data_IF_046833114826
#
_entry.id   IF_046833114826
#
_cell.length_a   1.000
_cell.length_b   1.000
_cell.length_c   1.000
_cell.angle_alpha   90.00
_cell.angle_beta   90.00
_cell.angle_gamma   90.00
#
_symmetry.space_group_name_H-M   'P 1'
#
loop_
_entity.id
_entity.type
_entity.pdbx_description
1 polymer ?
#
# COMPACT_ATOMS: atom_id res chain seq x y z
N UNK A 1 -0.25 9.10 40.19
CA UNK A 1 -0.67 8.99 38.71
C UNK A 1 0.61 9.27 38.20
N UNK A 2 1.61 8.26 37.40
CA UNK A 2 2.94 8.31 36.68
C UNK A 2 1.95 8.99 35.21
N UNK A 3 2.03 10.09 35.11
CA UNK A 3 2.03 10.43 34.03
C UNK A 3 2.89 10.10 32.20
N UNK A 4 2.85 8.57 32.02
CA UNK A 4 3.13 7.94 31.46
C UNK A 4 3.17 8.63 30.00
N UNK A 5 4.38 9.43 29.54
CA UNK A 5 4.02 9.71 27.96
C UNK A 5 4.16 8.56 27.20
N UNK A 6 3.07 8.90 26.20
CA UNK A 6 3.39 7.58 24.77
C UNK A 6 5.13 7.10 24.69
N UNK A 7 5.24 6.26 24.11
CA UNK A 7 6.83 5.87 23.94
C UNK A 7 7.13 7.01 22.79
N UNK A 8 6.10 7.16 21.83
CA UNK A 8 6.33 8.02 20.71
C UNK A 8 5.98 9.65 20.72
N UNK A 9 6.10 10.11 21.90
CA UNK A 9 5.76 11.33 21.94
C UNK A 9 6.67 12.34 21.56
N UNK A 10 8.19 11.97 21.11
CA UNK A 10 9.32 13.18 20.56
C UNK A 10 8.60 13.21 19.09
N UNK A 11 8.43 11.94 18.40
CA UNK A 11 8.51 11.59 17.50
C UNK A 11 7.14 12.40 16.74
N UNK A 12 6.05 12.34 17.53
CA UNK A 12 4.78 12.95 17.35
C UNK A 12 4.53 14.92 17.43
N UNK A 13 5.57 15.32 18.15
CA UNK A 13 5.92 16.53 18.73
C UNK A 13 6.49 17.10 17.34
N UNK A 14 7.22 16.19 16.83
CA UNK A 14 7.88 16.44 15.58
C UNK A 14 7.21 16.16 14.96
N UNK A 15 6.18 15.69 14.49
CA UNK A 15 5.13 15.41 13.18
C UNK A 15 4.60 16.51 13.29
N UNK A 16 3.78 17.19 14.44
CA UNK A 16 2.98 18.14 14.61
C UNK A 16 3.38 19.64 14.12
N UNK A 17 4.61 19.64 15.02
CA UNK A 17 5.97 21.00 14.13
C UNK A 17 6.41 20.78 12.63
N UNK A 18 6.46 19.92 12.30
CA UNK A 18 6.79 19.60 10.80
C UNK A 18 5.42 19.82 10.08
N UNK A 19 4.05 19.44 10.52
CA UNK A 19 2.88 19.48 9.83
C UNK A 19 2.56 21.12 9.69
N UNK A 20 2.57 22.10 10.65
CA UNK A 20 2.64 23.35 11.26
C UNK A 20 3.13 24.20 10.20
N UNK A 21 4.72 23.76 9.78
CA UNK A 21 5.44 24.60 9.13
C UNK A 21 5.44 24.12 7.41
N UNK A 22 4.87 22.81 7.44
CA UNK A 22 4.99 22.71 5.94
C UNK A 22 4.03 22.80 4.88
N UNK A 23 4.39 22.74 3.98
CA UNK A 23 3.06 23.00 2.61
C UNK A 23 2.24 21.91 2.34
N UNK A 24 2.90 20.48 2.43
CA UNK A 24 2.82 19.37 2.34
C UNK A 24 1.25 19.33 2.75
N UNK A 25 0.36 18.58 1.91
CA UNK A 25 -0.90 18.60 2.25
C UNK A 25 -1.33 16.42 2.90
N UNK A 26 -0.46 15.99 2.70
CA UNK A 26 -0.75 14.19 2.86
C UNK A 26 0.57 14.01 3.55
N UNK A 27 0.62 13.07 4.12
CA UNK A 27 0.99 12.22 5.47
C UNK A 27 2.32 11.80 4.71
N UNK A 28 2.44 11.34 3.51
CA UNK A 28 3.27 10.68 2.66
C UNK A 28 4.21 12.00 2.49
N UNK A 29 4.04 12.96 2.03
CA UNK A 29 5.32 13.98 1.85
C UNK A 29 5.50 14.50 3.05
N UNK A 30 4.80 14.47 4.24
CA UNK A 30 5.34 15.26 5.55
C UNK A 30 6.25 14.20 6.00
N UNK A 31 6.22 12.67 5.93
CA UNK A 31 6.80 11.70 6.66
C UNK A 31 8.43 11.68 5.58
N UNK A 32 8.10 11.72 4.44
CA UNK A 32 9.38 12.52 3.43
C UNK A 32 10.50 13.47 3.92
N UNK A 33 9.75 14.68 4.08
CA UNK A 33 10.05 15.71 5.02
C UNK A 33 10.62 15.43 6.43
N UNK A 34 10.67 14.77 6.99
CA UNK A 34 10.89 14.41 8.76
C UNK A 34 11.82 13.17 8.32
N UNK A 35 12.32 12.29 6.50
CA UNK A 35 13.44 11.42 6.24
C UNK A 35 12.75 10.57 7.31
N UNK A 36 11.53 9.48 7.25
CA UNK A 36 10.92 8.66 8.20
C UNK A 36 9.76 8.09 6.99
N UNK A 37 9.52 7.03 7.03
CA UNK A 37 8.65 6.04 6.52
C UNK A 37 7.36 7.11 6.70
N UNK A 38 6.09 6.50 6.09
CA UNK A 38 4.79 6.65 6.61
C UNK A 38 4.10 5.64 7.46
N UNK A 39 4.68 4.76 7.40
CA UNK A 39 4.67 3.55 8.80
C UNK A 39 4.97 3.98 9.96
N UNK A 40 6.34 4.64 10.04
CA UNK A 40 6.95 5.12 11.12
C UNK A 40 5.86 6.66 11.85
N UNK A 41 5.56 7.47 10.81
CA UNK A 41 4.87 8.38 10.88
C UNK A 41 3.60 8.12 11.73
N UNK A 42 3.00 6.96 11.52
CA UNK A 42 1.67 6.49 11.34
C UNK A 42 2.01 5.78 13.21
N UNK A 43 3.13 5.19 13.26
CA UNK A 43 3.71 4.24 14.28
C UNK A 43 3.54 5.72 15.53
N UNK A 44 4.19 7.14 14.79
CA UNK A 44 4.05 7.94 16.22
C UNK A 44 2.60 8.51 16.61
N UNK A 45 1.86 8.10 16.11
CA UNK A 45 0.31 8.52 16.56
C UNK A 45 -0.18 7.87 17.32
N UNK A 46 0.42 6.68 17.61
CA UNK A 46 -0.56 5.52 18.54
C UNK A 46 -0.49 6.11 20.19
N UNK A 47 -1.45 5.81 20.72
CA UNK A 47 -2.25 6.67 21.67
C UNK A 47 -2.32 7.73 21.58
N UNK A 48 -2.71 8.28 20.53
CA UNK A 48 -3.19 9.69 19.98
C UNK A 48 -4.61 9.58 19.47
N UNK A 49 -4.14 9.54 18.15
CA UNK A 49 -5.49 9.09 16.71
C UNK A 49 -5.25 7.72 16.06
N UNK A 50 -4.08 6.69 16.80
CA UNK A 50 -3.72 5.72 15.99
C UNK A 50 -4.18 4.73 16.43
N UNK A 51 -4.24 3.17 16.43
CA UNK A 51 -4.11 1.73 16.99
C UNK A 51 -3.81 0.93 16.21
N UNK A 52 -2.72 0.09 16.49
CA UNK A 52 -2.17 -1.44 15.69
C UNK A 52 -3.11 -1.82 15.92
N UNK A 53 -3.38 -3.08 14.57
CA UNK A 53 -3.95 -3.87 14.31
C UNK A 53 -3.03 -5.29 14.05
N UNK A 54 -3.88 -6.03 14.30
CA UNK A 54 -3.20 -7.06 14.31
C UNK A 54 -2.58 -7.54 12.54
N UNK A 55 -1.40 -8.12 12.23
CA UNK A 55 -0.75 -8.66 11.06
C UNK A 55 -1.34 -9.75 10.57
N UNK A 56 -3.06 -9.30 10.05
CA UNK A 56 -3.18 -10.40 9.50
C UNK A 56 -4.05 -9.49 8.71
N UNK A 57 -4.00 -9.35 7.12
CA UNK A 57 -4.21 -8.59 6.27
C UNK A 57 -5.55 -9.62 5.57
N UNK A 58 -5.91 -10.39 5.46
CA UNK A 58 -6.68 -11.79 4.94
C UNK A 58 -7.54 -11.50 6.34
N UNK A 59 -7.77 -11.51 7.55
CA UNK A 59 -8.76 -11.02 8.37
C UNK A 59 -9.11 -9.93 8.49
N UNK A 60 -8.61 -9.31 7.99
CA UNK A 60 -9.11 -7.56 8.30
C UNK A 60 -9.63 -7.28 6.61
N UNK A 61 -9.26 -8.14 5.54
CA UNK A 61 -9.94 -8.12 4.15
C UNK A 61 -11.12 -8.13 4.74
N UNK A 62 -11.37 -9.97 4.88
CA UNK A 62 -12.79 -10.15 5.15
C UNK A 62 -13.59 -9.96 5.91
N UNK A 63 -13.71 -9.11 7.00
CA UNK A 63 -14.36 -8.52 7.88
C UNK A 63 -14.65 -7.14 7.37
N UNK A 64 -14.13 -6.45 6.59
CA UNK A 64 -14.39 -5.91 5.34
C UNK A 64 -15.89 -5.85 5.25
N UNK A 65 -16.31 -6.87 4.75
CA UNK A 65 -17.39 -7.24 3.83
C UNK A 65 -18.56 -7.14 4.68
N UNK A 66 -18.58 -6.83 5.82
CA UNK A 66 -19.50 -6.50 6.67
C UNK A 66 -19.68 -4.94 6.89
N UNK A 67 -18.93 -4.52 6.61
CA UNK A 67 -18.94 -2.64 6.71
C UNK A 67 -19.61 -2.11 5.65
N UNK A 68 -19.69 -2.99 4.22
CA UNK A 68 -20.52 -2.27 3.54
C UNK A 68 -19.36 -1.32 2.59
N UNK A 69 -20.04 0.00 2.22
CA UNK A 69 -19.01 0.57 1.23
C UNK A 69 -18.19 1.48 2.15
N UNK A 70 -16.75 1.50 1.05
CA UNK A 70 -15.71 2.30 1.87
C UNK A 70 -15.16 3.12 0.84
N UNK A 71 -14.32 4.17 1.19
CA UNK A 71 -13.38 4.50 -0.18
C UNK A 71 -12.03 3.87 -0.07
N UNK A 72 -11.01 3.12 -0.62
CA UNK A 72 -10.47 2.78 -1.03
C UNK A 72 -9.20 3.66 -1.77
N UNK A 73 -8.00 3.90 -1.51
CA UNK A 73 -6.48 4.72 -1.85
C UNK A 73 -5.32 3.88 -1.99
N UNK A 74 -4.74 4.02 -2.92
CA UNK A 74 -3.90 3.40 -3.39
C UNK A 74 -2.81 4.44 -4.07
N UNK A 75 -2.03 4.52 -3.70
CA UNK A 75 -0.57 6.13 -3.98
C UNK A 75 0.41 5.77 -4.27
N UNK A 76 1.00 6.04 -4.90
CA UNK A 76 2.27 6.26 -5.15
C UNK A 76 2.99 7.67 -5.26
N UNK A 77 4.05 7.56 -5.74
CA UNK A 77 4.58 9.38 -6.21
C UNK A 77 4.27 9.58 -7.83
N UNK A 78 3.80 8.74 -8.48
CA UNK A 78 3.58 8.91 -9.96
C UNK A 78 1.81 8.92 -10.11
N UNK A 79 1.18 7.96 -9.18
CA UNK A 79 0.15 7.99 -9.36
C UNK A 79 -0.89 8.09 -7.95
N UNK A 80 -2.01 7.87 -8.25
CA UNK A 80 -3.05 7.85 -7.08
C UNK A 80 -4.02 6.99 -7.96
N UNK A 81 -4.69 6.27 -7.23
CA UNK A 81 -5.86 5.03 -7.60
C UNK A 81 -7.21 5.08 -6.45
N UNK A 82 -7.71 5.92 -6.53
CA UNK A 82 -9.23 5.75 -5.86
C UNK A 82 -10.44 5.09 -6.04
N UNK A 83 -11.52 4.06 -5.21
CA UNK A 83 -12.27 3.09 -5.49
C UNK A 83 -13.32 3.46 -4.37
N UNK A 84 -14.29 4.00 -4.90
CA UNK A 84 -15.54 3.65 -3.61
C UNK A 84 -16.40 2.29 -4.33
N UNK A 85 -16.70 1.53 -3.24
CA UNK A 85 -17.78 0.52 -3.51
C UNK A 85 -17.32 -0.45 -1.98
N UNK A 86 -17.88 -1.99 -1.80
CA UNK A 86 -17.74 -2.76 -0.94
C UNK A 86 -16.93 -3.76 -0.66
N UNK A 87 -16.32 -4.57 -0.40
CA UNK A 87 -15.10 -5.51 0.02
C UNK A 87 -16.10 -6.95 -0.40
N UNK A 88 -16.98 -6.96 -1.46
CA UNK A 88 -17.48 -7.96 -1.55
C UNK A 88 -17.09 -9.35 -2.85
N UNK A 89 -17.22 -11.07 -2.65
CA UNK A 89 -16.76 -11.76 -4.07
C UNK A 89 -15.05 -11.45 -3.28
N UNK A 90 -14.81 -11.78 -2.44
CA UNK A 90 -13.29 -11.74 -1.76
C UNK A 90 -12.93 -13.33 -2.49
N UNK A 91 -11.60 -13.19 -3.07
CA UNK A 91 -10.93 -14.48 -2.63
C UNK A 91 -9.34 -14.17 -2.69
N UNK A 92 -8.68 -14.53 -1.39
CA UNK A 92 -7.90 -13.96 -0.27
C UNK A 92 -7.09 -15.78 -0.33
N UNK A 93 -7.18 -16.54 -0.73
CA UNK A 93 -6.44 -17.60 -1.07
C UNK A 93 -5.02 -17.38 -1.85
N UNK A 94 -3.99 -17.62 -1.05
CA UNK A 94 -2.85 -18.27 -1.70
C UNK A 94 -1.75 -16.64 -1.81
N UNK A 95 -0.90 -16.85 -2.67
CA UNK A 95 -0.16 -15.55 -2.38
C UNK A 95 -0.78 -14.22 -3.04
N UNK A 96 -1.66 -13.77 -4.09
CA UNK A 96 -2.31 -12.22 -4.40
C UNK A 96 -4.03 -13.07 -4.33
N UNK A 97 -4.45 -11.97 -3.54
CA UNK A 97 -5.81 -11.69 -2.98
C UNK A 97 -6.53 -10.61 -4.11
N UNK A 98 -7.95 -11.23 -4.34
CA UNK A 98 -8.93 -10.41 -5.55
C UNK A 98 -9.62 -10.30 -4.67
N UNK A 99 -10.69 -8.87 -5.00
CA UNK A 99 -11.75 -8.09 -4.99
C UNK A 99 -12.10 -7.88 -6.42
N UNK A 100 -13.08 -8.67 -6.68
CA UNK A 100 -14.19 -9.35 -7.77
C UNK A 100 -15.25 -8.39 -8.39
N UNK A 101 -15.10 -7.10 -8.30
CA UNK A 101 -16.49 -6.10 -8.49
C UNK A 101 -16.54 -5.54 -9.89
N UNK A 102 -16.91 -6.20 -10.92
CA UNK A 102 -16.76 -5.56 -12.34
C UNK A 102 -17.94 -4.06 -11.84
N UNK A 103 -17.06 -3.42 -12.68
CA UNK A 103 -17.13 -1.71 -12.50
C UNK A 103 -17.74 -1.15 -11.37
N UNK A 104 -17.42 -1.30 -10.18
CA UNK A 104 -17.01 -1.38 -8.78
C UNK A 104 -15.78 -0.77 -7.90
N UNK A 105 -15.57 -1.82 -6.73
CA UNK A 105 -13.89 -1.75 -6.64
C UNK A 105 -13.55 -3.34 -6.50
N UNK A 106 -12.50 -3.24 -7.87
CA UNK A 106 -12.08 -4.31 -8.09
C UNK A 106 -10.42 -4.36 -7.89
N UNK A 107 -9.88 -5.21 -6.76
CA UNK A 107 -8.33 -4.91 -6.55
C UNK A 107 -7.74 -6.36 -6.16
N UNK A 108 -6.49 -6.34 -6.78
CA UNK A 108 -5.70 -7.41 -6.92
C UNK A 108 -4.35 -7.15 -5.86
N UNK A 109 -4.60 -7.80 -4.41
CA UNK A 109 -3.72 -7.80 -3.79
C UNK A 109 -2.85 -8.54 -3.66
N UNK A 110 -1.44 -7.74 -3.19
CA UNK A 110 -0.33 -8.62 -3.27
C UNK A 110 -0.03 -8.78 -1.73
N UNK A 111 -0.77 -9.88 -0.76
CA UNK A 111 -0.83 -9.88 0.43
C UNK A 111 0.58 -10.41 1.01
N UNK A 112 1.63 -11.11 0.28
CA UNK A 112 2.31 -11.44 1.47
C UNK A 112 3.49 -10.01 1.22
N UNK A 113 3.34 -8.96 0.70
CA UNK A 113 4.16 -7.90 1.23
C UNK A 113 3.74 -7.06 1.82
N UNK A 114 2.31 -7.76 2.79
CA UNK A 114 1.80 -6.67 3.84
C UNK A 114 2.36 -6.77 5.05
N UNK A 115 2.87 -6.06 5.70
CA UNK A 115 3.72 -6.14 7.07
C UNK A 115 2.98 -5.83 8.09
N UNK A 116 2.33 -4.33 8.25
CA UNK A 116 1.66 -4.03 9.49
C UNK A 116 0.48 -3.14 8.79
N UNK A 117 -0.83 -3.09 9.47
CA UNK A 117 -2.03 -2.32 9.71
C UNK A 117 -2.25 -1.79 10.69
N UNK A 118 -2.68 -0.24 10.40
CA UNK A 118 -3.30 0.40 11.41
C UNK A 118 -5.15 1.03 11.59
N UNK A 119 -5.31 1.62 12.11
CA UNK A 119 -6.71 1.95 12.63
C UNK A 119 -6.06 3.36 12.82
N UNK A 120 -6.40 4.18 12.27
CA UNK A 120 -6.71 5.87 11.93
C UNK A 120 -7.49 6.66 12.13
N UNK A 121 -8.40 7.57 13.12
CA UNK A 121 -9.35 8.94 13.49
C UNK A 121 -8.47 10.04 13.63
N UNK A 122 -8.27 10.60 12.37
CA UNK A 122 -8.34 12.05 11.96
C UNK A 122 -8.91 13.03 11.83
N UNK A 123 -9.32 13.51 13.04
CA UNK A 123 -10.83 14.45 13.32
C UNK A 123 -11.67 14.16 12.47
N UNK A 124 -11.98 12.28 12.98
CA UNK A 124 -13.29 12.02 12.66
C UNK A 124 -13.33 11.37 11.13
N UNK A 125 -12.43 11.30 10.57
CA UNK A 125 -12.26 10.69 9.31
C UNK A 125 -11.40 9.57 9.93
N UNK A 126 -12.26 8.14 9.53
CA UNK A 126 -11.63 6.99 9.80
C UNK A 126 -10.93 6.24 9.21
N UNK A 127 -9.82 5.53 8.94
CA UNK A 127 -9.29 4.66 8.28
C UNK A 127 -8.67 3.58 9.01
N UNK A 128 -8.65 2.83 7.86
CA UNK A 128 -7.52 1.12 8.23
C UNK A 128 -6.52 1.36 7.01
N UNK A 129 -5.37 1.20 7.05
CA UNK A 129 -4.13 1.66 6.48
C UNK A 129 -3.05 0.54 6.83
N UNK A 130 -2.48 0.20 5.51
CA UNK A 130 -1.75 -1.30 5.50
C UNK A 130 -0.40 -0.92 4.45
N UNK A 131 0.73 -1.66 5.53
CA UNK A 131 2.08 -1.18 4.93
C UNK A 131 2.49 -2.28 4.45
N UNK A 132 3.99 -1.96 3.80
CA UNK A 132 4.47 -2.93 3.67
C UNK A 132 5.88 -3.18 4.63
N UNK A 133 6.75 -3.50 4.36
CA UNK A 133 8.17 -3.53 5.26
C UNK A 133 9.32 -2.83 5.23
N UNK A 134 9.18 -1.88 4.33
CA UNK A 134 9.55 -0.65 4.11
C UNK A 134 8.95 0.44 4.56
N UNK A 135 8.09 0.68 5.12
CA UNK A 135 6.73 1.31 5.67
C UNK A 135 6.37 2.19 4.46
N UNK A 136 6.04 1.73 3.45
CA UNK A 136 5.54 2.71 2.05
C UNK A 136 3.87 1.65 2.17
N UNK A 137 2.65 2.79 2.20
CA UNK A 137 1.37 2.92 2.34
C UNK A 137 1.33 1.80 0.97
N UNK A 138 0.56 0.64 1.14
CA UNK A 138 -0.55 -0.68 0.27
C UNK A 138 -1.28 -0.42 -0.27
N UNK A 139 -2.16 0.37 1.14
CA UNK A 139 -4.26 0.23 0.58
C UNK A 139 -4.13 1.07 1.79
N UNK A 140 -5.35 1.90 1.92
CA UNK A 140 -5.81 3.10 2.67
C UNK A 140 -7.45 2.83 2.60
N UNK A 141 -7.78 2.38 3.52
CA UNK A 141 -9.82 1.83 3.27
C UNK A 141 -9.83 2.74 4.44
N UNK A 142 -10.89 4.15 3.77
CA UNK A 142 -11.34 5.09 4.72
C UNK A 142 -12.86 4.61 4.93
N UNK A 143 -13.59 5.08 6.06
CA UNK A 143 -15.05 5.14 5.84
C UNK A 143 -15.99 6.15 5.11
N UNK A 144 -17.23 6.03 4.79
CA UNK A 144 -18.18 6.67 3.87
C UNK A 144 -18.86 7.10 4.54
N UNK A 145 -19.98 8.13 4.19
CA UNK A 145 -21.27 8.15 4.52
C UNK A 145 -22.56 7.15 4.81
N UNK A 146 -22.40 5.82 3.66
CA UNK A 146 -22.72 4.71 3.49
C UNK A 146 -22.33 3.33 4.84
N UNK A 147 -20.85 4.24 5.12
CA UNK A 147 -20.01 2.62 6.11
C UNK A 147 -21.43 1.82 6.96
N UNK A 148 -21.21 0.82 7.57
CA UNK A 148 -21.88 0.06 8.39
C UNK A 148 -20.73 0.49 9.46
N UNK A 149 -21.05 1.47 10.33
CA UNK A 149 -20.29 1.98 11.63
C UNK A 149 -20.25 1.17 12.52
N UNK A 150 -21.13 0.29 12.97
CA UNK A 150 -21.00 -0.55 14.06
C UNK A 150 -20.53 -2.00 13.63
N UNK A 151 -20.44 -2.01 12.41
CA UNK A 151 -19.54 -3.48 11.66
C UNK A 151 -18.25 -2.93 12.17
N UNK A 152 -18.02 -1.56 11.21
CA UNK A 152 -16.12 -0.99 11.55
C UNK A 152 -15.90 -0.77 12.78
N UNK A 153 -16.62 -0.69 13.64
CA UNK A 153 -16.26 -0.43 14.90
C UNK A 153 -16.01 -2.27 15.51
N UNK A 154 -16.55 -3.24 15.56
CA UNK A 154 -16.52 -4.51 15.78
C UNK A 154 -15.21 -5.30 14.99
N UNK A 155 -15.43 -4.62 13.74
CA UNK A 155 -14.02 -4.79 13.29
C UNK A 155 -12.51 -4.44 13.87
N UNK A 156 -12.71 -3.23 13.84
CA UNK A 156 -11.50 -2.28 14.75
C UNK A 156 -11.16 -3.10 16.10
N UNK A 157 -12.35 -3.57 17.28
CA UNK A 157 -12.50 -4.02 18.26
C UNK A 157 -11.42 -5.80 18.26
N UNK A 158 -11.83 -6.70 17.11
CA UNK A 158 -11.52 -7.51 17.08
C UNK A 158 -10.51 -7.76 16.59
N UNK A 159 -9.86 -6.67 15.61
CA UNK A 159 -8.26 -6.68 15.16
C UNK A 159 -7.02 -5.64 15.95
N UNK A 160 -7.91 -5.46 17.31
CA UNK A 160 -6.77 -4.11 17.98
C UNK A 160 -5.53 -4.99 18.51
N UNK A 161 -4.59 -4.59 18.37
CA UNK A 161 -3.21 -5.32 19.09
C UNK A 161 -3.20 -4.67 20.51
N UNK A 162 -3.03 -5.12 21.62
CA UNK A 162 -3.13 -5.17 22.88
C UNK A 162 -1.82 -4.13 23.75
N UNK A 163 -0.76 -4.78 22.90
CA UNK A 163 0.63 -4.58 23.20
C UNK A 163 1.63 -5.15 21.89
N UNK A 164 1.73 -4.17 21.10
CA UNK A 164 1.96 -4.11 19.45
C UNK A 164 3.75 -3.83 19.64
N UNK A 165 4.45 -4.98 19.19
CA UNK A 165 5.90 -5.51 19.21
C UNK A 165 6.16 -3.93 18.49
N UNK A 166 7.78 -3.01 18.27
CA UNK A 166 8.08 -1.78 17.67
C UNK A 166 7.61 -2.54 16.14
N UNK A 167 7.36 -1.24 15.54
CA UNK A 167 7.64 -1.68 14.19
C UNK A 167 8.99 -1.48 13.25
N UNK A 168 8.92 -2.74 12.71
CA UNK A 168 10.25 -3.49 12.68
C UNK A 168 10.36 -2.57 10.78
N UNK A 169 10.71 -1.67 10.50
CA UNK A 169 11.13 -1.21 8.82
C UNK A 169 12.07 -1.99 8.57
N UNK A 170 12.64 -2.61 7.27
CA UNK A 170 13.59 -3.04 6.48
C UNK A 170 13.87 -1.43 5.54
N UNK A 171 15.35 -1.29 5.34
CA UNK A 171 15.48 -0.44 4.30
C UNK A 171 15.37 -1.78 2.95
N UNK A 172 15.14 -0.82 1.84
CA UNK A 172 14.51 -1.03 0.62
C UNK A 172 15.91 -1.75 0.10
N UNK A 173 16.23 -2.73 -0.46
CA UNK A 173 17.35 -2.85 -1.33
C UNK A 173 17.28 -1.88 -2.59
N UNK A 174 18.39 -1.73 -3.05
CA UNK A 174 18.47 -0.86 -4.62
C UNK A 174 18.43 -2.10 -5.86
N UNK A 175 17.14 -2.30 -6.43
CA UNK A 175 16.82 -2.99 -7.35
C UNK A 175 18.21 -2.59 -8.31
N UNK A 176 18.85 -3.59 -8.76
CA UNK A 176 20.17 -3.89 -9.15
C UNK A 176 19.77 -4.72 -10.64
N UNK A 177 19.52 -3.84 -12.01
CA UNK A 177 19.65 -4.82 -13.08
C UNK A 177 20.51 -4.56 -14.11
N UNK A 178 20.47 -5.56 -15.03
CA UNK A 178 21.82 -5.63 -16.00
C UNK A 178 22.16 -4.57 -16.48
N UNK A 179 23.19 -3.38 -17.12
CA UNK A 179 23.68 -2.99 -18.05
C UNK A 179 22.91 -2.59 -19.33
N UNK A 180 22.94 -3.88 -19.88
CA UNK A 180 22.69 -4.20 -21.13
C UNK A 180 22.24 -5.63 -21.40
N UNK A 181 21.34 -6.28 -22.26
CA UNK A 181 21.02 -7.78 -22.70
C UNK A 181 21.16 -7.55 -23.96
N UNK A 182 21.09 -9.01 -24.42
CA UNK A 182 20.59 -9.76 -25.71
C UNK A 182 19.27 -9.18 -26.10
N UNK A 183 18.88 -7.98 -27.11
CA UNK A 183 17.55 -7.82 -27.76
C UNK A 183 17.13 -8.61 -28.48
N UNK A 184 17.59 -9.39 -29.04
CA UNK A 184 17.35 -10.19 -30.17
C UNK A 184 16.95 -11.39 -29.29
N UNK A 185 17.40 -11.79 -28.19
CA UNK A 185 16.80 -12.98 -27.82
C UNK A 185 15.90 -12.85 -27.03
N UNK A 186 15.98 -11.32 -26.39
CA UNK A 186 14.47 -11.18 -25.31
C UNK A 186 13.10 -11.11 -26.45
N UNK A 187 13.49 -10.18 -27.23
CA UNK A 187 12.37 -10.17 -28.50
C UNK A 187 11.99 -11.63 -28.60
N UNK A 188 12.50 -12.74 -29.20
CA UNK A 188 12.39 -14.14 -29.70
C UNK A 188 11.63 -14.76 -28.55
N UNK A 189 12.15 -15.01 -27.14
CA UNK A 189 11.54 -15.78 -26.08
C UNK A 189 9.76 -14.45 -25.27
N UNK A 190 10.01 -13.07 -25.60
CA UNK A 190 8.86 -12.24 -25.98
C UNK A 190 7.54 -12.93 -26.75
N UNK A 191 7.83 -13.04 -27.64
CA UNK A 191 7.09 -13.50 -28.87
C UNK A 191 6.32 -14.88 -28.69
N UNK A 192 7.34 -15.73 -28.01
CA UNK A 192 7.17 -16.84 -27.84
C UNK A 192 6.35 -17.01 -26.53
N UNK A 193 5.52 -16.20 -25.81
CA UNK A 193 4.92 -16.34 -24.89
C UNK A 193 3.50 -16.32 -24.82
N UNK A 194 2.54 -17.29 -24.44
CA UNK A 194 1.90 -17.34 -24.74
C UNK A 194 0.55 -16.78 -23.41
N UNK A 195 0.83 -16.48 -22.21
CA UNK A 195 0.26 -15.56 -21.19
C UNK A 195 1.12 -14.54 -20.43
N UNK A 196 0.52 -13.56 -20.68
CA UNK A 196 1.20 -12.30 -20.07
C UNK A 196 2.30 -12.27 -18.64
N UNK A 197 1.28 -13.05 -17.97
CA UNK A 197 2.41 -13.60 -17.17
C UNK A 197 3.14 -14.10 -16.82
N UNK A 198 4.11 -14.83 -17.43
CA UNK A 198 5.37 -15.18 -18.01
C UNK A 198 6.31 -13.72 -18.53
N UNK A 199 5.84 -12.63 -18.71
CA UNK A 199 6.61 -11.54 -18.72
C UNK A 199 7.60 -11.54 -17.52
N UNK A 200 6.95 -11.40 -16.38
CA UNK A 200 7.88 -11.31 -15.04
C UNK A 200 8.98 -12.41 -14.84
N UNK A 201 8.83 -13.32 -15.72
CA UNK A 201 9.78 -14.54 -15.95
C UNK A 201 10.72 -14.23 -16.38
N UNK A 202 10.47 -13.79 -17.83
CA UNK A 202 11.27 -13.24 -18.74
C UNK A 202 11.90 -12.02 -18.18
N UNK A 203 11.65 -10.81 -17.65
CA UNK A 203 12.40 -9.52 -16.97
C UNK A 203 13.83 -10.27 -16.03
N UNK A 204 12.87 -11.25 -15.10
CA UNK A 204 14.33 -11.93 -14.33
C UNK A 204 15.03 -12.97 -14.96
N UNK A 205 14.18 -13.40 -15.77
CA UNK A 205 15.26 -14.13 -16.50
C UNK A 205 16.78 -13.05 -17.15
N UNK A 206 16.51 -12.13 -17.71
CA UNK A 206 17.70 -11.04 -18.23
C UNK A 206 17.83 -10.01 -17.15
N UNK A 207 17.57 -10.53 -15.95
CA UNK A 207 17.46 -9.63 -15.35
C UNK A 207 17.65 -7.52 -15.39
N UNK A 208 16.20 -7.48 -16.11
CA UNK A 208 16.00 -6.31 -16.87
C UNK A 208 14.91 -5.81 -16.11
N UNK A 209 15.02 -4.10 -16.03
CA UNK A 209 13.33 -3.36 -15.59
C UNK A 209 12.41 -3.67 -16.64
N UNK A 210 11.33 -3.67 -16.48
CA UNK A 210 10.40 -3.48 -17.39
C UNK A 210 10.36 -2.26 -18.82
N UNK A 211 10.86 -1.12 -17.96
CA UNK A 211 11.36 0.08 -19.11
C UNK A 211 12.63 -0.24 -19.91
N UNK A 212 13.58 -0.85 -20.11
CA UNK A 212 14.65 -1.71 -20.34
C UNK A 212 14.23 -2.85 -21.39
N UNK A 213 13.39 -3.68 -20.93
CA UNK A 213 12.82 -4.74 -22.29
C UNK A 213 12.21 -3.68 -22.96
N UNK A 214 11.43 -2.77 -22.72
CA UNK A 214 10.41 -2.06 -23.69
C UNK A 214 11.39 -1.46 -24.64
N UNK A 215 12.46 -0.76 -24.17
CA UNK A 215 13.28 0.34 -24.72
C UNK A 215 14.05 -0.82 -26.12
N UNK A 216 14.26 -2.46 -25.56
CA UNK A 216 15.15 -3.29 -26.50
C UNK A 216 14.24 -4.24 -27.28
N UNK A 217 13.16 -4.37 -27.54
CA UNK A 217 12.17 -4.51 -28.61
C UNK A 217 11.67 -3.88 -29.67
N UNK A 218 11.14 -4.90 -30.08
CA UNK A 218 10.62 -4.11 -31.73
C UNK A 218 9.20 -3.12 -31.69
N UNK A 219 9.27 -1.75 -31.90
CA UNK A 219 8.06 -1.20 -31.98
C UNK A 219 6.69 -1.58 -32.13
N UNK A 220 6.25 -2.94 -32.86
CA UNK A 220 5.36 -3.78 -32.65
C UNK A 220 4.47 -4.41 -31.52
N UNK A 221 5.98 -4.45 -30.48
CA UNK A 221 5.34 -5.34 -29.15
C UNK A 221 5.48 -4.29 -28.13
N UNK A 222 5.94 -3.20 -28.33
CA UNK A 222 6.70 -2.10 -27.60
C UNK A 222 6.80 -0.93 -27.87
N UNK A 223 5.44 0.06 -28.36
CA UNK A 223 5.59 1.79 -28.95
C UNK A 223 5.89 2.51 -28.04
N UNK A 224 6.78 3.60 -28.62
CA UNK A 224 6.80 4.93 -27.48
C UNK A 224 5.85 5.71 -28.04
N UNK A 225 5.29 6.14 -27.08
CA UNK A 225 4.03 7.15 -27.64
C UNK A 225 4.62 8.51 -26.72
N UNK A 226 4.23 9.77 -27.31
CA UNK A 226 4.66 11.07 -26.48
C UNK A 226 4.14 11.18 -25.24
N UNK A 227 4.23 12.58 -24.50
CA UNK A 227 3.49 12.85 -23.13
C UNK A 227 2.48 13.91 -23.41
N UNK A 228 2.14 14.07 -24.73
CA UNK A 228 0.87 15.16 -25.46
C UNK A 228 -0.66 14.02 -25.80
N UNK A 229 -0.29 12.70 -25.61
CA UNK A 229 -1.73 11.82 -25.58
C UNK A 229 -2.43 11.91 -24.27
#
# INVERSE_FOLDING_TARGET
MQNTQPQHAPLWQRYLTTKAQSSAKYARDIAAEMGISEAELTEARLGYDAVRLQNDARAILTALEAVGETKCICRNEYAVHEQVGEFTHQHLSGHAGLVLNPRALDLRLFLSQWASAFRLNDNGRQSIQFFDPHGDALLKVYTTENTDMAAWDALIVAQTQQSPAPLAIRPADPLKFADSADGEALENEWRAMTDVHQFFGLLRKYNLSRQQAFRLVSDDLACRIDNQT
#
